data_IF_509163064935
#
_entry.id   IF_509163064935
#
_cell.length_a   1.000
_cell.length_b   1.000
_cell.length_c   1.000
_cell.angle_alpha   90.00
_cell.angle_beta   90.00
_cell.angle_gamma   90.00
#
_symmetry.space_group_name_H-M   'P 1'
#
loop_
_entity.id
_entity.type
_entity.pdbx_description
1 polymer ?
#
# COMPACT_ATOMS: atom_id res chain seq x y z
N UNK A 1 39.67 -17.18 21.13
CA UNK A 1 38.60 -18.89 21.91
C UNK A 1 37.79 -18.36 22.69
N UNK A 2 36.52 -18.90 22.65
CA UNK A 2 35.20 -18.61 22.93
C UNK A 2 35.18 -18.19 24.58
N UNK A 3 34.19 -17.28 24.83
CA UNK A 3 33.00 -18.26 25.28
C UNK A 3 31.92 -17.27 25.74
N UNK A 4 30.73 -17.11 25.02
CA UNK A 4 29.29 -16.62 25.44
C UNK A 4 28.50 -16.42 27.17
N UNK A 5 28.25 -15.51 27.70
CA UNK A 5 27.05 -15.44 28.41
C UNK A 5 26.28 -14.27 28.65
N UNK A 6 25.58 -13.64 28.57
CA UNK A 6 24.38 -13.12 29.03
C UNK A 6 22.56 -13.09 28.56
N UNK A 7 22.28 -14.14 29.31
CA UNK A 7 21.37 -14.33 30.24
C UNK A 7 19.94 -13.01 29.71
N UNK A 8 18.24 -13.88 29.36
CA UNK A 8 17.54 -13.23 29.37
C UNK A 8 16.67 -13.19 30.34
N UNK A 9 16.58 -12.70 30.38
CA UNK A 9 15.01 -12.48 31.87
C UNK A 9 13.91 -12.24 30.91
N UNK A 10 12.76 -13.15 31.17
CA UNK A 10 11.46 -12.58 29.90
C UNK A 10 10.13 -12.22 31.24
N UNK A 11 8.97 -11.13 30.59
CA UNK A 11 7.96 -11.44 31.40
C UNK A 11 7.10 -10.53 30.26
N UNK A 12 6.27 -10.66 29.87
CA UNK A 12 5.61 -11.77 29.73
C UNK A 12 4.06 -11.81 29.75
N UNK A 13 3.58 -11.10 28.72
CA UNK A 13 1.84 -10.98 28.87
C UNK A 13 1.18 -11.91 27.59
N UNK A 14 0.68 -12.99 27.61
CA UNK A 14 0.48 -13.92 26.93
C UNK A 14 -1.11 -13.45 26.23
N UNK A 15 -1.46 -13.73 25.11
CA UNK A 15 -2.71 -14.09 24.95
C UNK A 15 -2.26 -15.51 23.71
N UNK A 16 -2.46 -17.09 24.29
CA UNK A 16 -2.73 -18.15 23.81
C UNK A 16 -4.05 -17.95 23.20
N UNK A 17 -4.05 -18.58 21.26
CA UNK A 17 -5.19 -19.31 21.32
C UNK A 17 -4.85 -19.49 19.41
N UNK A 18 -5.06 -20.45 18.76
CA UNK A 18 -5.19 -20.94 17.28
C UNK A 18 -4.07 -21.33 17.01
N UNK A 19 -3.38 -22.18 16.82
CA UNK A 19 -2.69 -23.48 15.82
C UNK A 19 -3.63 -23.56 15.34
N UNK A 20 -3.21 -23.81 13.75
CA UNK A 20 -3.98 -24.11 12.77
C UNK A 20 -3.92 -23.11 11.64
N UNK A 21 -3.26 -22.29 11.19
CA UNK A 21 -3.58 -21.74 9.77
C UNK A 21 -1.96 -22.95 8.89
N UNK A 22 -2.79 -22.95 8.07
CA UNK A 22 -1.89 -23.03 6.78
C UNK A 22 -1.15 -21.86 6.21
N UNK A 23 0.02 -21.74 6.20
CA UNK A 23 0.94 -20.88 5.83
C UNK A 23 -0.32 -19.97 4.68
N UNK A 24 -0.60 -19.00 4.65
CA UNK A 24 -1.27 -18.05 3.43
C UNK A 24 0.07 -17.71 3.24
N UNK A 25 0.52 -18.46 2.07
CA UNK A 25 1.73 -17.26 0.94
C UNK A 25 0.97 -16.17 0.83
N UNK A 26 1.35 -14.97 1.30
CA UNK A 26 0.82 -13.78 0.43
C UNK A 26 2.37 -13.82 -0.50
N UNK A 27 1.71 -12.96 -1.63
CA UNK A 27 2.51 -12.98 -2.79
C UNK A 27 3.85 -12.78 -2.02
N UNK A 28 4.68 -13.74 -3.28
CA UNK A 28 6.35 -13.08 -2.78
C UNK A 28 6.54 -11.40 -2.79
N UNK A 29 6.73 -10.65 -1.75
CA UNK A 29 6.86 -9.29 -2.03
C UNK A 29 8.41 -9.36 -2.90
N UNK A 30 8.00 -9.14 -3.99
CA UNK A 30 9.78 -8.53 -4.77
C UNK A 30 9.86 -6.88 -4.35
N UNK A 31 10.87 -6.82 -4.10
CA UNK A 31 11.64 -5.96 -3.01
C UNK A 31 11.69 -4.96 -4.11
N UNK A 32 10.88 -4.66 -5.11
CA UNK A 32 11.17 -3.75 -6.69
C UNK A 32 9.44 -3.57 -6.96
N UNK A 33 9.87 -2.35 -6.93
CA UNK A 33 8.01 -1.79 -7.52
C UNK A 33 8.81 -1.47 -9.13
N UNK A 34 7.67 -1.91 -10.02
CA UNK A 34 7.75 -2.04 -11.55
C UNK A 34 8.04 -0.76 -11.94
N UNK A 35 8.48 -0.36 -12.77
CA UNK A 35 8.43 1.15 -13.51
C UNK A 35 7.21 1.46 -14.41
N UNK A 36 7.07 2.56 -14.77
CA UNK A 36 5.73 2.51 -15.61
C UNK A 36 5.44 2.14 -16.83
N UNK A 37 6.78 2.18 -17.47
CA UNK A 37 7.17 1.22 -18.84
C UNK A 37 7.07 -0.30 -18.69
N UNK A 38 7.41 -0.63 -17.74
CA UNK A 38 7.19 -2.41 -17.49
C UNK A 38 5.89 -2.13 -17.40
N UNK A 39 4.73 -1.76 -16.65
CA UNK A 39 3.62 -1.97 -16.31
C UNK A 39 2.83 -1.66 -17.68
N UNK A 40 3.54 -0.48 -18.53
CA UNK A 40 3.06 -0.12 -19.98
C UNK A 40 3.59 -1.70 -21.22
N UNK A 41 4.59 -2.20 -21.19
CA UNK A 41 4.81 -3.33 -21.48
C UNK A 41 3.98 -4.66 -21.39
N UNK A 42 3.61 -4.51 -20.34
CA UNK A 42 2.64 -5.82 -19.83
C UNK A 42 1.42 -5.70 -20.12
N UNK A 43 0.53 -4.29 -20.13
CA UNK A 43 -0.48 -4.21 -20.65
C UNK A 43 -0.81 -3.86 -22.69
N UNK A 44 0.08 -4.19 -22.93
CA UNK A 44 -0.14 -3.68 -24.71
C UNK A 44 -0.42 -4.63 -25.28
N UNK A 45 -1.17 -5.76 -24.77
CA UNK A 45 -1.86 -6.47 -25.37
C UNK A 45 -3.18 -6.88 -24.68
N UNK A 46 -3.14 -6.73 -23.43
CA UNK A 46 -4.35 -7.19 -22.58
C UNK A 46 -5.96 -6.63 -22.94
N UNK A 47 -6.43 -7.01 -23.43
CA UNK A 47 -8.17 -7.26 -23.39
C UNK A 47 -8.75 -7.35 -22.39
N UNK A 48 -9.93 -6.87 -21.90
CA UNK A 48 -10.36 -7.20 -20.76
C UNK A 48 -12.27 -6.97 -21.25
N UNK A 49 -12.89 -7.79 -20.74
CA UNK A 49 -14.44 -7.18 -20.80
C UNK A 49 -14.78 -5.75 -20.38
N UNK A 50 -14.20 -5.29 -19.51
CA UNK A 50 -14.06 -3.69 -19.28
C UNK A 50 -13.54 -2.56 -20.55
N UNK A 51 -12.63 -2.99 -21.19
CA UNK A 51 -12.06 -3.04 -22.14
C UNK A 51 -11.96 -3.59 -23.83
N UNK A 52 -12.74 -3.77 -24.19
CA UNK A 52 -13.09 -5.09 -25.29
C UNK A 52 -12.54 -4.29 -26.83
N UNK A 53 -12.07 -3.12 -26.59
CA UNK A 53 -12.24 -2.20 -27.97
C UNK A 53 -10.93 -2.04 -28.03
N UNK A 54 -10.11 -1.50 -26.27
CA UNK A 54 -9.10 -0.78 -26.73
C UNK A 54 -8.21 -1.46 -25.69
N UNK A 55 -6.84 -0.97 -25.51
CA UNK A 55 -5.74 -1.21 -24.58
C UNK A 55 -6.54 -0.46 -23.24
N UNK A 56 -5.94 -0.93 -21.60
CA UNK A 56 -5.81 -0.47 -20.69
C UNK A 56 -5.09 0.66 -20.50
N UNK A 57 -5.54 2.11 -20.11
CA UNK A 57 -4.98 3.52 -19.96
C UNK A 57 -3.38 3.16 -19.16
N UNK A 58 -2.83 3.80 -19.63
CA UNK A 58 -1.26 3.62 -18.96
C UNK A 58 -1.62 5.29 -17.96
N UNK A 59 -2.23 5.82 -18.14
CA UNK A 59 -1.88 7.64 -17.54
C UNK A 59 -3.48 8.22 -16.86
N UNK A 60 -4.46 6.77 -16.98
CA UNK A 60 -5.72 7.43 -15.53
C UNK A 60 -6.09 5.93 -15.20
N UNK A 61 -6.60 5.85 -14.16
CA UNK A 61 -7.78 4.67 -13.82
C UNK A 61 -9.02 5.28 -13.99
N UNK A 62 -10.28 4.36 -15.03
CA UNK A 62 -11.27 4.97 -15.04
C UNK A 62 -12.35 4.29 -14.51
N UNK A 63 -12.05 3.45 -13.55
CA UNK A 63 -12.74 2.86 -12.61
C UNK A 63 -13.58 3.71 -11.73
N UNK A 64 -15.06 3.88 -11.28
CA UNK A 64 -15.68 4.56 -10.92
C UNK A 64 -17.04 4.20 -9.69
N UNK A 65 -17.17 5.15 -8.46
CA UNK A 65 -17.63 4.59 -7.28
C UNK A 65 -18.66 3.42 -7.87
N UNK A 66 -19.44 3.94 -8.69
CA UNK A 66 -20.58 3.29 -9.59
C UNK A 66 -20.57 2.04 -10.14
N UNK A 67 -19.42 1.72 -10.68
CA UNK A 67 -18.87 0.34 -11.31
C UNK A 67 -19.33 -0.82 -10.34
N UNK A 68 -19.79 -1.73 -11.18
CA UNK A 68 -20.57 -3.31 -10.76
C UNK A 68 -19.01 -3.53 -10.04
N UNK A 69 -17.68 -3.09 -10.43
CA UNK A 69 -16.62 -4.08 -10.21
C UNK A 69 -16.01 -3.19 -9.19
N UNK A 70 -16.71 -2.38 -8.42
CA UNK A 70 -15.91 -1.49 -7.60
C UNK A 70 -15.67 -1.88 -6.14
N UNK A 71 -16.78 -2.73 -5.59
CA UNK A 71 -16.42 -3.13 -4.30
C UNK A 71 -15.66 -4.24 -4.45
N UNK A 72 -15.12 -5.20 -5.73
CA UNK A 72 -14.21 -6.09 -5.39
C UNK A 72 -13.05 -5.48 -5.81
N UNK A 73 -12.56 -4.47 -6.53
CA UNK A 73 -11.73 -3.08 -6.83
C UNK A 73 -11.10 -3.16 -5.74
N UNK A 74 -12.06 -2.20 -4.51
CA UNK A 74 -11.66 -2.20 -2.73
C UNK A 74 -11.13 -2.77 -2.26
N UNK A 75 -11.96 -4.31 -1.92
CA UNK A 75 -11.14 -4.99 -1.82
C UNK A 75 -9.56 -5.79 -2.19
N UNK A 76 -9.84 -5.57 -3.66
CA UNK A 76 -8.57 -6.03 -4.14
C UNK A 76 -7.23 -4.58 -3.78
N UNK A 77 -7.70 -3.98 -3.57
CA UNK A 77 -6.57 -2.53 -3.50
C UNK A 77 -6.29 -2.83 -1.65
N UNK A 78 -7.15 -3.42 -0.89
CA UNK A 78 -7.16 -3.32 0.42
C UNK A 78 -5.58 -4.66 0.50
N UNK A 79 -6.39 -5.39 -0.33
CA UNK A 79 -5.57 -7.11 -0.15
C UNK A 79 -4.03 -6.82 -1.03
N UNK A 80 -3.70 -5.75 -1.52
CA UNK A 80 -2.54 -5.32 -2.22
C UNK A 80 -1.83 -4.37 -1.28
N UNK A 81 -2.42 -3.63 -0.38
CA UNK A 81 -2.02 -2.46 0.17
C UNK A 81 -1.78 -1.47 -0.69
N UNK A 82 -2.24 -1.20 -1.37
CA UNK A 82 -1.96 -0.30 -2.55
C UNK A 82 -1.82 1.21 -1.78
N UNK A 83 -2.75 1.28 -1.38
CA UNK A 83 -3.02 2.76 -0.48
C UNK A 83 -2.49 2.92 1.30
N UNK A 84 -1.93 1.79 1.62
CA UNK A 84 -1.60 1.93 2.80
C UNK A 84 0.00 2.54 2.53
N UNK A 85 0.24 3.59 3.10
CA UNK A 85 1.53 5.00 2.91
C UNK A 85 2.17 5.51 4.13
N UNK A 86 3.44 5.93 4.21
CA UNK A 86 3.60 6.97 4.89
C UNK A 86 4.24 7.97 4.59
N UNK A 87 4.29 9.21 5.10
CA UNK A 87 4.61 10.30 4.96
C UNK A 87 6.02 10.55 5.57
N UNK A 88 7.32 10.90 4.60
CA UNK A 88 8.49 10.81 4.45
C UNK A 88 8.50 12.44 4.81
N UNK A 89 9.76 13.12 5.31
CA UNK A 89 10.46 14.50 5.41
C UNK A 89 10.64 14.78 4.08
N UNK A 90 10.54 16.20 3.46
CA UNK A 90 11.14 16.86 2.71
C UNK A 90 12.84 16.57 2.21
N UNK A 91 13.44 16.00 1.06
CA UNK A 91 14.35 15.00 0.70
C UNK A 91 14.68 13.62 1.51
N UNK A 92 13.98 13.04 1.64
CA UNK A 92 13.83 11.91 2.84
C UNK A 92 15.34 11.15 2.56
N UNK A 93 15.43 9.85 3.48
CA UNK A 93 16.54 8.68 3.35
C UNK A 93 16.02 8.22 2.45
N UNK A 94 17.76 8.63 0.99
CA UNK A 94 17.73 7.67 -0.01
C UNK A 94 17.03 8.81 -1.22
N UNK A 95 15.93 9.72 -1.07
CA UNK A 95 15.16 10.21 -1.68
C UNK A 95 16.74 11.14 -3.12
N UNK A 96 16.24 11.21 -4.16
CA UNK A 96 17.05 11.75 -5.17
C UNK A 96 16.47 12.95 -6.11
N UNK A 97 15.31 13.15 -5.84
CA UNK A 97 13.82 13.91 -6.88
C UNK A 97 13.77 15.08 -5.98
N UNK A 98 12.60 15.72 -6.37
CA UNK A 98 12.00 17.34 -5.92
C UNK A 98 11.93 17.13 -4.24
N UNK A 99 12.93 18.86 -4.04
CA UNK A 99 12.90 18.33 -2.48
C UNK A 99 11.09 19.87 -2.10
N UNK A 100 10.78 20.21 -3.20
CA UNK A 100 10.51 21.38 -2.84
C UNK A 100 8.65 20.51 -2.60
N UNK A 101 8.37 19.87 -1.88
CA UNK A 101 7.06 19.16 -1.46
C UNK A 101 7.79 17.75 -0.16
N UNK A 102 6.57 16.99 0.40
CA UNK A 102 6.70 15.82 0.95
C UNK A 102 6.75 14.85 0.11
N UNK A 103 7.28 13.43 0.57
CA UNK A 103 7.39 12.16 -0.24
C UNK A 103 6.31 11.58 0.50
N UNK A 104 5.29 10.99 -0.52
CA UNK A 104 4.64 9.75 0.40
C UNK A 104 5.18 8.47 -0.50
N UNK A 105 5.31 7.35 0.33
CA UNK A 105 6.03 6.15 0.38
C UNK A 105 4.19 5.08 0.15
N UNK A 106 3.61 5.06 -0.94
CA UNK A 106 2.66 4.53 -1.40
C UNK A 106 3.09 2.47 -0.87
N UNK A 107 2.24 1.88 -0.47
CA UNK A 107 2.23 0.60 -0.54
C UNK A 107 3.75 0.11 -0.15
N UNK A 108 4.04 0.38 0.90
CA UNK A 108 5.82 -0.10 1.30
C UNK A 108 5.95 -1.61 1.32
N UNK A 109 6.93 -1.69 1.00
CA UNK A 109 7.47 -3.28 0.89
C UNK A 109 7.05 -4.05 0.18
N UNK A 110 5.72 -3.52 -1.41
CA UNK A 110 5.28 -4.55 -1.64
C UNK A 110 5.51 -4.12 -3.67
N UNK A 111 5.21 -5.02 -4.28
CA UNK A 111 5.06 -5.06 -5.74
C UNK A 111 4.52 -3.59 -6.39
N UNK A 112 3.76 -3.05 -5.71
CA UNK A 112 2.90 -1.72 -5.59
C UNK A 112 3.72 -0.51 -5.16
N UNK A 113 4.97 -0.72 -4.66
CA UNK A 113 5.64 0.71 -3.93
C UNK A 113 5.57 1.75 -4.99
N UNK A 114 5.49 2.80 -4.42
CA UNK A 114 5.46 4.30 -5.29
C UNK A 114 5.68 5.09 -4.47
N UNK A 115 6.97 6.56 -4.88
CA UNK A 115 7.22 7.29 -4.77
C UNK A 115 6.50 8.43 -5.03
N UNK A 116 5.65 9.89 -4.39
CA UNK A 116 5.21 10.75 -4.88
C UNK A 116 5.13 11.70 -3.84
N UNK A 117 5.61 13.37 -4.90
CA UNK A 117 6.03 14.17 -4.22
C UNK A 117 4.79 15.24 -4.19
N UNK A 118 4.17 15.20 -2.87
CA UNK A 118 2.83 16.08 -2.35
C UNK A 118 2.81 17.67 -2.25
N UNK A 119 2.24 18.36 -2.46
CA UNK A 119 2.16 19.75 -2.29
C UNK A 119 2.52 19.78 0.01
N UNK A 120 2.90 20.78 -0.26
CA UNK A 120 2.71 20.66 2.02
C UNK A 120 1.29 20.66 2.15
N UNK A 121 0.59 21.66 1.58
CA UNK A 121 -1.15 21.85 1.85
C UNK A 121 -1.89 20.44 1.94
N UNK A 122 -1.45 19.67 0.56
CA UNK A 122 -1.78 18.01 0.66
C UNK A 122 -1.20 17.04 2.02
N UNK A 123 -0.58 16.79 1.94
CA UNK A 123 0.56 16.62 3.17
C UNK A 123 -0.03 17.14 4.55
N UNK A 124 -0.59 18.41 5.07
CA UNK A 124 -0.72 18.99 5.94
C UNK A 124 -2.34 18.00 6.53
N UNK A 125 -2.80 18.12 5.41
CA UNK A 125 -4.10 17.50 5.81
C UNK A 125 -4.17 16.06 6.15
N UNK A 126 -3.35 15.28 5.15
CA UNK A 126 -3.32 13.83 5.64
C UNK A 126 -2.68 13.77 7.28
N UNK A 127 -1.75 14.30 7.69
CA UNK A 127 -0.49 14.16 8.71
C UNK A 127 -1.56 14.97 10.17
N UNK A 128 -2.15 16.06 9.53
CA UNK A 128 -2.54 16.64 11.18
C UNK A 128 -3.82 16.79 11.16
N UNK A 129 -4.35 17.10 10.38
CA UNK A 129 -6.35 16.86 9.85
C UNK A 129 -6.86 15.58 10.52
N UNK A 130 -6.17 14.48 9.87
CA UNK A 130 -6.96 13.17 9.93
C UNK A 130 -6.82 12.99 11.25
N UNK A 131 -5.39 12.86 11.71
CA UNK A 131 -4.79 12.71 12.96
C UNK A 131 -5.21 13.41 14.10
N UNK A 132 -5.86 14.85 14.17
CA UNK A 132 -6.38 15.59 15.20
C UNK A 132 -5.04 16.39 16.02
N UNK A 133 -3.95 16.11 15.43
CA UNK A 133 -2.69 16.48 16.11
C UNK A 133 -2.69 17.62 17.00
N UNK A 134 -2.41 17.40 18.11
CA UNK A 134 -2.21 18.75 19.09
C UNK A 134 -0.58 18.82 19.51
N UNK A 135 -0.32 19.93 19.78
CA UNK A 135 1.48 20.44 20.25
C UNK A 135 1.44 19.28 21.45
N UNK A 136 0.82 19.08 22.14
CA UNK A 136 1.09 18.47 23.38
C UNK A 136 1.58 16.86 23.40
N UNK A 137 1.50 16.48 21.86
CA UNK A 137 1.80 15.07 21.57
C UNK A 137 3.37 15.29 21.02
N UNK A 138 3.70 16.53 20.49
CA UNK A 138 5.08 16.61 20.14
C UNK A 138 5.51 17.61 20.92
N UNK A 139 5.79 17.27 22.05
CA UNK A 139 6.37 18.40 23.42
C UNK A 139 7.81 18.73 23.09
N UNK A 140 8.85 17.70 22.83
CA UNK A 140 10.05 17.87 22.44
C UNK A 140 10.48 18.95 21.40
N UNK A 141 9.73 18.78 19.78
CA UNK A 141 9.55 19.77 19.21
C UNK A 141 9.29 20.98 19.58
N UNK A 142 7.90 21.12 20.29
CA UNK A 142 7.27 22.29 20.84
C UNK A 142 8.13 22.96 22.01
N UNK A 143 8.90 22.09 22.63
CA UNK A 143 9.56 22.66 24.08
C UNK A 143 10.62 23.97 23.43
N UNK A 144 11.41 23.78 22.30
CA UNK A 144 11.83 25.22 21.61
C UNK A 144 11.56 26.23 21.45
N UNK A 145 10.24 26.07 20.87
CA UNK A 145 9.23 27.04 20.60
C UNK A 145 8.34 27.77 21.53
N UNK A 146 9.13 27.74 22.66
CA UNK A 146 8.02 28.37 24.03
C UNK A 146 6.80 27.21 24.04
N UNK A 147 7.26 25.90 24.50
CA UNK A 147 6.46 24.78 24.97
C UNK A 147 4.70 24.29 24.26
N UNK A 148 4.06 23.90 25.01
CA UNK A 148 3.09 23.09 24.27
C UNK A 148 1.84 24.25 25.24
N UNK A 149 0.71 24.57 24.18
CA UNK A 149 -0.55 24.90 24.60
C UNK A 149 -1.73 24.05 24.74
N UNK A 150 -1.91 22.84 24.25
CA UNK A 150 -2.95 21.70 23.80
C UNK A 150 -4.17 22.60 22.89
N UNK A 151 -3.38 23.16 21.62
CA UNK A 151 -3.96 23.49 20.53
C UNK A 151 -3.70 22.42 19.58
N UNK A 152 -4.87 22.99 18.36
CA UNK A 152 -3.79 22.37 16.96
C UNK A 152 -2.87 22.43 16.40
N UNK A 153 -1.58 21.66 16.21
CA UNK A 153 -0.31 21.87 15.55
C UNK A 153 -0.57 23.06 14.43
N UNK A 154 -1.65 23.01 13.37
CA UNK A 154 -1.46 24.34 12.43
C UNK A 154 -1.49 25.07 13.26
N UNK A 155 -2.14 25.67 14.43
CA UNK A 155 -2.22 26.77 14.74
C UNK A 155 -0.77 26.86 15.06
N UNK A 156 0.00 26.53 15.27
CA UNK A 156 1.34 26.40 16.06
C UNK A 156 2.50 26.55 14.68
N UNK A 157 2.19 26.37 13.34
CA UNK A 157 2.98 25.91 12.72
C UNK A 157 2.75 27.17 11.42
N UNK A 158 3.79 27.62 11.01
CA UNK A 158 3.42 28.45 9.73
C UNK A 158 4.14 28.01 8.67
N UNK A 159 4.29 28.49 7.67
CA UNK A 159 5.29 27.83 6.19
C UNK A 159 6.67 28.70 5.94
N UNK A 160 6.64 29.96 6.70
CA UNK A 160 7.87 30.85 6.91
C UNK A 160 8.34 31.09 7.82
N UNK A 161 7.58 31.12 9.34
CA UNK A 161 8.06 31.82 10.38
C UNK A 161 7.96 30.57 11.53
N UNK A 162 9.27 30.61 11.78
CA UNK A 162 9.69 29.37 12.67
C UNK A 162 8.65 29.58 14.05
N UNK A 163 8.02 27.84 14.82
CA UNK A 163 8.23 26.65 13.46
C UNK A 163 7.31 26.46 12.37
N UNK A 164 8.14 26.18 11.83
CA UNK A 164 7.42 25.96 10.37
C UNK A 164 6.64 24.95 10.04
N UNK A 165 6.25 24.31 9.06
CA UNK A 165 5.67 22.73 8.84
C UNK A 165 7.27 21.92 8.41
N UNK A 166 8.17 22.63 7.18
CA UNK A 166 9.70 22.04 7.12
C UNK A 166 10.09 21.55 8.04
N UNK A 167 10.42 22.15 9.03
CA UNK A 167 11.07 21.76 10.39
C UNK A 167 10.23 20.84 11.24
N UNK A 168 8.83 20.81 10.96
CA UNK A 168 8.37 19.81 12.22
C UNK A 168 8.14 18.44 11.32
N UNK A 169 7.55 18.64 10.42
CA UNK A 169 7.89 17.17 8.88
C UNK A 169 9.66 16.55 9.18
N UNK A 170 10.30 17.22 9.29
CA UNK A 170 11.56 16.89 9.31
C UNK A 170 11.81 16.14 10.58
N UNK A 171 11.61 16.51 12.04
CA UNK A 171 10.96 16.24 13.12
C UNK A 171 10.55 14.67 13.52
N UNK A 172 9.10 15.15 12.43
CA UNK A 172 8.17 13.67 12.93
C UNK A 172 8.65 12.47 11.68
N UNK A 173 9.03 12.92 10.91
CA UNK A 173 8.98 11.94 9.64
C UNK A 173 10.92 11.86 8.92
N UNK A 174 11.38 12.07 10.01
CA UNK A 174 12.90 11.82 9.85
C UNK A 174 13.76 10.87 10.03
N UNK A 175 14.88 10.11 10.00
CA UNK A 175 14.92 8.90 9.90
C UNK A 175 15.20 8.24 11.35
N UNK A 176 15.68 9.22 12.44
CA UNK A 176 15.90 9.22 13.73
C UNK A 176 14.46 9.69 14.57
N UNK A 177 13.19 9.70 14.40
CA UNK A 177 12.15 10.42 14.49
C UNK A 177 11.67 8.70 15.65
N UNK A 178 11.09 9.36 16.80
CA UNK A 178 9.92 8.20 17.80
C UNK A 178 9.06 8.63 17.12
N UNK A 179 8.64 9.40 15.80
CA UNK A 179 7.17 9.31 15.56
C UNK A 179 6.55 8.54 14.41
N UNK A 180 7.98 8.52 13.69
CA UNK A 180 7.76 7.48 12.39
C UNK A 180 6.46 6.79 12.47
N UNK A 181 5.99 6.42 14.06
CA UNK A 181 4.54 5.77 13.22
C UNK A 181 3.37 6.62 13.11
N UNK A 182 3.27 7.91 13.39
CA UNK A 182 2.59 8.98 13.61
C UNK A 182 2.14 8.84 11.81
N UNK A 183 3.05 8.77 10.72
CA UNK A 183 2.65 9.33 9.71
C UNK A 183 2.53 7.95 9.01
N UNK A 184 2.34 7.04 9.19
CA UNK A 184 1.27 5.98 8.43
C UNK A 184 -0.05 5.65 8.37
N UNK A 185 -0.53 5.28 7.58
CA UNK A 185 -1.44 5.17 7.28
C UNK A 185 -2.24 3.57 6.77
N UNK A 186 -2.78 2.90 7.37
CA UNK A 186 -3.58 1.45 6.50
C UNK A 186 -4.90 1.57 6.37
N UNK A 187 -5.32 0.64 5.81
CA UNK A 187 -6.96 0.15 5.75
C UNK A 187 -7.34 -1.01 7.11
N UNK A 188 -8.25 -0.19 7.45
CA UNK A 188 -8.76 -0.88 8.81
C UNK A 188 -9.76 -2.15 8.16
N UNK A 189 -10.51 -1.34 7.80
CA UNK A 189 -12.20 -2.25 7.19
C UNK A 189 -12.66 -1.24 6.19
N UNK A 190 -13.41 -1.87 5.57
CA UNK A 190 -14.58 -1.63 4.60
C UNK A 190 -16.08 -2.07 4.62
N UNK A 191 -16.64 -0.96 4.84
CA UNK A 191 -17.89 -0.65 5.31
C UNK A 191 -19.11 -0.25 4.17
N UNK A 192 -19.17 -1.42 3.54
CA UNK A 192 -20.00 -1.17 1.98
C UNK A 192 -21.79 -0.78 1.99
N UNK A 193 -22.20 -0.57 3.37
CA UNK A 193 -23.72 -0.43 3.76
C UNK A 193 -23.13 1.20 3.66
N UNK A 194 -22.29 1.81 4.39
CA UNK A 194 -21.80 3.73 4.66
C UNK A 194 -21.26 3.83 3.23
N UNK A 195 -20.57 2.74 2.96
CA UNK A 195 -20.11 3.71 1.62
C UNK A 195 -18.88 4.32 2.27
N UNK A 196 -18.35 3.34 3.18
CA UNK A 196 -16.90 3.71 3.69
C UNK A 196 -15.59 3.30 4.01
N UNK A 197 -14.59 3.55 3.94
CA UNK A 197 -12.99 3.08 4.24
C UNK A 197 -12.83 3.59 5.89
N UNK A 198 -12.63 2.41 6.71
CA UNK A 198 -11.81 3.11 7.89
C UNK A 198 -10.74 3.19 7.36
N UNK A 199 -9.69 3.96 8.25
CA UNK A 199 -8.07 4.06 7.84
C UNK A 199 -7.51 4.20 9.67
N UNK A 200 -6.46 3.47 9.76
CA UNK A 200 -6.08 3.83 10.55
C UNK A 200 -4.47 4.66 10.27
N UNK A 201 -4.75 5.68 11.13
CA UNK A 201 -3.56 6.50 11.42
C UNK A 201 -2.68 5.68 12.56
N UNK A 202 -1.32 6.21 12.91
CA UNK A 202 -0.49 5.91 13.86
C UNK A 202 -0.76 6.01 15.37
N UNK A 203 -0.93 5.41 16.07
CA UNK A 203 -0.78 5.17 17.27
C UNK A 203 -2.48 4.84 17.64
N UNK A 204 -3.28 4.13 16.44
CA UNK A 204 -4.14 3.43 16.51
C UNK A 204 -5.49 4.95 16.21
N UNK A 205 -5.28 5.86 15.90
CA UNK A 205 -6.15 6.76 15.45
C UNK A 205 -6.95 6.22 14.22
N UNK A 206 -8.28 6.52 14.31
CA UNK A 206 -9.04 5.91 13.31
C UNK A 206 -9.87 7.07 12.73
N UNK A 207 -10.11 7.24 11.11
CA UNK A 207 -10.75 8.19 10.63
C UNK A 207 -11.35 7.49 9.24
N UNK A 208 -12.42 8.09 8.66
CA UNK A 208 -13.06 7.29 7.29
C UNK A 208 -12.86 8.58 6.29
N UNK A 209 -12.63 7.22 5.17
CA UNK A 209 -12.68 7.97 3.86
C UNK A 209 -13.79 7.98 3.36
N UNK A 210 -15.12 8.42 2.39
CA UNK A 210 -15.98 8.10 1.28
C UNK A 210 -14.98 7.31 0.32
N UNK A 211 -16.05 6.49 -0.70
CA UNK A 211 -15.69 6.09 -1.91
C UNK A 211 -14.84 6.89 -2.32
N UNK A 212 -15.39 7.71 -2.46
CA UNK A 212 -15.01 8.85 -3.95
C UNK A 212 -13.35 9.14 -3.39
N UNK A 213 -13.32 9.58 -2.28
CA UNK A 213 -12.31 10.21 -1.58
C UNK A 213 -10.96 9.14 -1.85
N UNK A 214 -11.49 7.73 -1.03
CA UNK A 214 -10.61 6.77 -1.12
C UNK A 214 -10.37 6.89 -2.73
N UNK A 215 -11.12 6.56 -3.71
CA UNK A 215 -11.14 6.67 -4.78
C UNK A 215 -9.73 7.55 -5.11
N UNK A 216 -10.20 8.67 -4.47
CA UNK A 216 -9.44 9.87 -5.15
C UNK A 216 -7.49 9.61 -4.80
N UNK A 217 -7.58 9.01 -3.68
CA UNK A 217 -6.24 8.33 -3.32
C UNK A 217 -5.72 7.28 -3.89
N UNK A 218 -6.48 6.67 -4.30
CA UNK A 218 -5.70 5.23 -5.34
C UNK A 218 -5.56 5.84 -6.81
N UNK A 219 -6.19 6.85 -7.01
CA UNK A 219 -5.77 7.57 -8.45
C UNK A 219 -4.52 8.24 -8.87
N UNK A 220 -4.12 8.48 -7.24
CA UNK A 220 -2.54 9.08 -7.32
C UNK A 220 -1.45 8.16 -7.78
N UNK A 221 -1.97 6.65 -7.20
CA UNK A 221 -0.51 5.81 -7.48
C UNK A 221 -0.99 4.75 -8.48
N UNK A 222 -2.35 4.44 -8.87
CA UNK A 222 -2.99 3.62 -10.09
C UNK A 222 -3.10 4.36 -11.47
N UNK A 223 -2.83 3.49 -12.44
CA UNK A 223 -3.73 3.92 -13.88
C UNK A 223 -4.34 2.71 -14.32
N UNK A 224 -5.35 2.42 -15.42
CA UNK A 224 -5.97 1.03 -15.78
C UNK A 224 -4.78 0.10 -15.79
N UNK A 225 -3.71 0.35 -16.17
CA UNK A 225 -2.10 -0.45 -16.54
C UNK A 225 -1.72 -0.93 -15.77
N UNK A 226 -2.05 -0.43 -14.35
CA UNK A 226 -1.58 -0.40 -12.72
C UNK A 226 -2.10 -2.12 -12.74
N UNK A 227 -3.62 -1.29 -12.80
CA UNK A 227 -4.62 -2.31 -12.20
C UNK A 227 -5.07 -3.77 -12.89
N UNK A 228 -4.48 -3.60 -14.35
CA UNK A 228 -4.76 -4.81 -15.30
C UNK A 228 -5.02 -5.93 -14.91
N UNK A 229 -4.56 -6.25 -13.65
CA UNK A 229 -4.30 -7.53 -13.15
C UNK A 229 -5.86 -8.22 -12.58
N UNK A 230 -5.86 -6.66 -11.99
CA UNK A 230 -7.54 -6.35 -11.15
C UNK A 230 -8.21 -7.06 -12.32
N UNK A 231 -8.80 -6.22 -13.29
CA UNK A 231 -9.58 -6.56 -14.36
C UNK A 231 -9.59 -7.92 -14.88
N UNK A 232 -8.39 -8.81 -15.40
CA UNK A 232 -8.15 -10.09 -15.85
C UNK A 232 -8.91 -11.26 -14.69
N UNK A 233 -8.82 -10.87 -13.28
CA UNK A 233 -9.29 -12.02 -12.24
C UNK A 233 -10.53 -11.64 -12.31
N UNK A 234 -11.03 -11.00 -12.27
CA UNK A 234 -12.46 -10.12 -12.85
C UNK A 234 -13.55 -10.60 -13.84
N UNK A 235 -12.45 -10.51 -14.50
CA UNK A 235 -13.23 -11.25 -15.68
C UNK A 235 -13.17 -12.84 -15.53
N UNK A 236 -11.90 -13.77 -15.10
CA UNK A 236 -12.18 -15.14 -14.78
C UNK A 236 -13.03 -15.34 -13.64
N UNK A 237 -13.07 -14.88 -12.67
CA UNK A 237 -13.21 -15.38 -11.27
C UNK A 237 -14.71 -14.84 -11.22
N UNK A 238 -15.51 -13.65 -11.44
CA UNK A 238 -16.24 -12.71 -11.77
C UNK A 238 -16.68 -12.33 -10.08
N UNK A 239 -17.88 -11.20 -9.85
CA UNK A 239 -18.13 -10.64 -8.91
C UNK A 239 -17.76 -11.87 -8.05
N UNK A 240 -17.15 -10.72 -6.59
CA UNK A 240 -16.95 -10.89 -5.18
C UNK A 240 -15.44 -11.49 -5.00
N UNK A 241 -14.61 -11.82 -6.30
CA UNK A 241 -13.79 -12.52 -6.14
C UNK A 241 -12.41 -12.04 -4.88
N UNK A 242 -12.20 -10.90 -4.89
CA UNK A 242 -11.58 -10.14 -4.00
C UNK A 242 -11.64 -10.27 -2.82
N UNK A 243 -13.15 -10.55 -2.58
CA UNK A 243 -13.45 -10.49 -1.02
C UNK A 243 -13.60 -11.76 -0.50
N UNK A 244 -13.25 -13.26 -1.25
CA UNK A 244 -12.93 -14.53 -0.69
C UNK A 244 -11.52 -14.38 0.27
N UNK A 245 -11.12 -15.16 1.37
CA UNK A 245 -10.01 -15.03 1.89
C UNK A 245 -9.73 -16.13 1.01
N UNK A 246 -7.95 -15.87 0.61
CA UNK A 246 -7.10 -16.98 -0.16
C UNK A 246 -7.47 -17.02 -1.51
N UNK A 247 -7.71 -16.18 -2.60
CA UNK A 247 -8.35 -15.83 -4.30
C UNK A 247 -6.94 -16.13 -4.19
N UNK A 248 -5.56 -16.22 -4.10
CA UNK A 248 -4.27 -15.95 -4.67
C UNK A 248 -3.71 -16.89 -4.35
N UNK A 249 -4.33 -17.83 -3.63
CA UNK A 249 -3.74 -19.44 -3.63
C UNK A 249 -4.05 -20.17 -4.55
N UNK A 250 -5.37 -20.16 -4.92
CA UNK A 250 -5.80 -20.69 -5.77
C UNK A 250 -5.13 -20.71 -7.62
N UNK A 251 -5.01 -19.33 -8.33
CA UNK A 251 -4.60 -18.83 -9.44
C UNK A 251 -3.30 -19.45 -9.91
N UNK A 252 -2.13 -20.64 -9.24
CA UNK A 252 -0.94 -21.00 -9.84
C UNK A 252 -1.36 -22.29 -10.40
N UNK A 253 -2.28 -23.05 -10.72
CA UNK A 253 -1.99 -24.19 -11.37
C UNK A 253 -1.88 -23.68 -12.73
N UNK A 254 -0.55 -23.29 -13.55
CA UNK A 254 -0.68 -23.63 -14.61
C UNK A 254 -1.06 -24.13 -15.41
N UNK A 255 -1.49 -23.92 -16.99
CA UNK A 255 -1.99 -25.06 -17.58
C UNK A 255 -0.82 -25.95 -17.55
N UNK A 256 -1.25 -27.11 -17.34
CA UNK A 256 -0.04 -28.09 -17.71
C UNK A 256 -0.25 -28.44 -19.64
N UNK A 257 0.58 -27.53 -20.19
CA UNK A 257 1.04 -28.34 -21.24
C UNK A 257 1.67 -29.87 -21.06
N UNK A 258 0.41 -30.55 -21.53
CA UNK A 258 0.31 -31.38 -21.75
C UNK A 258 1.92 -31.81 -23.01
N UNK A 259 2.68 -33.00 -22.75
CA UNK A 259 4.32 -33.31 -22.85
C UNK A 259 3.48 -34.15 -24.39
N UNK A 260 3.88 -33.19 -25.52
CA UNK A 260 3.75 -34.31 -26.58
C UNK A 260 4.19 -35.82 -26.68
N UNK A 261 2.97 -36.72 -26.82
CA UNK A 261 3.82 -38.20 -26.38
C UNK A 261 4.85 -38.42 -27.66
N UNK A 262 5.94 -38.88 -27.48
CA UNK A 262 6.90 -38.89 -28.11
C UNK A 262 7.06 -39.70 -29.18
N UNK A 263 7.92 -39.92 -30.62
CA UNK A 263 7.24 -40.66 -31.53
C UNK A 263 8.06 -42.05 -31.05
N UNK A 264 6.74 -43.03 -31.48
CA UNK A 264 6.82 -44.68 -31.34
C UNK A 264 8.27 -45.13 -32.29
N UNK A 265 9.42 -45.09 -31.18
CA UNK A 265 10.77 -45.68 -31.94
C UNK A 265 9.81 -48.14 -32.11
N UNK A 266 10.41 -48.23 -33.63
CA UNK A 266 9.48 -49.40 -33.86
C UNK A 266 10.69 -50.19 -33.00
N UNK A 267 10.10 -51.61 -32.42
CA UNK A 267 10.60 -52.33 -31.92
C UNK A 267 11.47 -53.55 -32.78
N UNK A 268 12.87 -53.56 -32.82
CA UNK A 268 13.17 -54.60 -33.36
C UNK A 268 13.00 -56.29 -32.98
N UNK A 269 11.89 -56.89 -33.81
CA UNK A 269 11.93 -58.33 -33.82
C UNK A 269 13.33 -59.01 -34.13
N UNK A 270 13.61 -59.71 -32.64
CA UNK A 270 14.61 -60.89 -32.77
C UNK A 270 13.99 -62.05 -33.29
N UNK A 271 14.49 -62.77 -34.50
CA UNK A 271 14.07 -63.64 -34.62
C UNK A 271 15.19 -64.74 -35.48
N UNK A 272 15.87 -65.72 -34.70
CA UNK A 272 16.03 -66.67 -34.92
C UNK A 272 17.47 -67.28 -33.77
#
# INVERSE_FOLDING_TARGET
>A
MLNAAKRLVGLGWGIWMLSGMGSVQAFPVSEYAWTDEQWAQRCRDVRTSYNPDHGLSTSKLTLTPEDERFEDFLFWVWANKIIEHQVEQVGGTEWDGPTNGVIFHWAPGSRWETHTVVPFEHAIHHVADEHRWTDTMFKDFFDRFGGTQGVNIKERLSMTTPPTWGMFLRHVGGPESPYYRYVFHQEAQIDLKRRRVVMFGGQGVTFEYTFDRYLKEVKEVLTDCKAFEFFQLYDLYGKGFASQMGWAAGARSTPTVEPTPAPHTPGHHSGS
#
